data_IF_612667270582
#
_entry.id   IF_612667270582
#
_cell.length_a   1.000
_cell.length_b   1.000
_cell.length_c   1.000
_cell.angle_alpha   90.00
_cell.angle_beta   90.00
_cell.angle_gamma   90.00
#
_symmetry.space_group_name_H-M   'P 1'
#
loop_
_entity.id
_entity.type
_entity.pdbx_description
1 polymer ?
#
# COMPACT_ATOMS: atom_id res chain seq x y z
N UNK A 1 10.00 -5.46 -3.77
CA UNK A 1 9.15 -4.49 -3.52
C UNK A 1 8.43 -4.01 -4.72
N UNK A 2 7.10 -3.79 -4.48
CA UNK A 2 6.23 -3.22 -5.28
C UNK A 2 5.43 -2.06 -4.81
N UNK A 3 5.73 -0.53 -5.71
CA UNK A 3 5.03 0.13 -5.48
C UNK A 3 4.18 1.29 -6.17
N UNK A 4 3.02 1.34 -6.41
CA UNK A 4 2.20 1.86 -7.31
C UNK A 4 1.67 3.22 -6.93
N UNK A 5 1.24 4.04 -7.76
CA UNK A 5 0.73 4.96 -7.18
C UNK A 5 -0.22 5.18 -8.48
N UNK A 6 -1.82 4.79 -8.18
CA UNK A 6 -2.76 4.30 -9.18
C UNK A 6 -4.29 4.54 -8.97
N UNK A 7 -5.01 5.91 -10.07
CA UNK A 7 -6.13 5.95 -9.70
C UNK A 7 -7.32 4.38 -9.92
N UNK A 8 -6.87 3.67 -10.63
CA UNK A 8 -8.25 2.45 -10.76
C UNK A 8 -8.02 1.82 -9.48
N UNK A 9 -9.39 1.48 -8.95
CA UNK A 9 -9.03 0.55 -7.81
C UNK A 9 -8.69 -0.61 -7.87
N UNK A 10 -8.05 -1.33 -6.94
CA UNK A 10 -7.26 -3.06 -6.81
C UNK A 10 -8.23 -3.63 -5.88
N UNK A 11 -8.36 -5.09 -6.22
CA UNK A 11 -8.99 -5.95 -4.98
C UNK A 11 -7.74 -6.06 -4.49
N UNK A 12 -8.28 -5.77 -2.98
CA UNK A 12 -7.36 -6.09 -1.73
C UNK A 12 -7.04 -8.16 -1.61
N UNK A 13 -8.09 -8.57 -1.91
CA UNK A 13 -7.75 -10.03 -1.79
C UNK A 13 -6.77 -10.67 -2.76
N UNK A 14 -7.12 -10.16 -4.18
CA UNK A 14 -6.09 -10.56 -5.28
C UNK A 14 -4.78 -10.27 -4.82
N UNK A 15 -4.60 -8.79 -4.37
CA UNK A 15 -3.34 -8.16 -4.59
C UNK A 15 -2.72 -8.55 -3.10
N UNK A 16 -3.50 -9.22 -2.22
CA UNK A 16 -2.92 -10.06 -0.92
C UNK A 16 -2.02 -11.48 -1.12
N UNK A 17 -3.21 -12.06 -1.76
CA UNK A 17 -3.22 -13.51 -2.49
C UNK A 17 -1.28 -13.95 -3.25
N UNK A 18 -2.01 -12.86 -4.04
CA UNK A 18 -0.53 -12.82 -5.12
C UNK A 18 0.82 -12.23 -4.57
N UNK A 19 0.95 -11.21 -3.56
CA UNK A 19 2.09 -11.17 -2.16
C UNK A 19 2.19 -12.31 -1.68
N UNK A 20 1.35 -12.78 -1.15
CA UNK A 20 1.50 -13.97 -0.46
C UNK A 20 2.33 -15.13 -1.02
N UNK A 21 1.73 -15.40 -2.45
CA UNK A 21 2.32 -16.95 -3.20
C UNK A 21 3.20 -16.41 -3.76
N UNK A 22 4.38 -15.42 -4.06
CA UNK A 22 5.56 -14.84 -3.63
C UNK A 22 6.59 -15.20 -3.40
N UNK A 23 5.96 -15.25 -2.00
CA UNK A 23 6.79 -15.19 -0.57
C UNK A 23 7.33 -17.14 -0.19
N UNK A 24 8.35 -17.23 -0.48
CA UNK A 24 9.53 -18.36 0.53
C UNK A 24 9.78 -17.87 1.57
N UNK A 25 9.68 -19.01 2.60
CA UNK A 25 10.44 -18.93 3.66
C UNK A 25 9.82 -18.20 4.57
N UNK A 26 8.82 -17.09 4.40
CA UNK A 26 7.98 -15.97 5.23
C UNK A 26 6.89 -16.84 6.06
N UNK A 27 7.04 -16.85 7.09
CA UNK A 27 5.78 -17.39 7.95
C UNK A 27 4.35 -16.51 8.47
N UNK A 28 4.51 -15.37 7.39
CA UNK A 28 3.60 -14.22 7.98
C UNK A 28 3.44 -13.45 6.79
N UNK A 29 2.07 -13.13 6.85
CA UNK A 29 1.94 -11.65 5.69
C UNK A 29 1.07 -10.48 6.83
N UNK A 30 1.12 -9.60 6.96
CA UNK A 30 0.45 -8.34 7.42
C UNK A 30 0.24 -7.52 6.14
N UNK A 31 -1.28 -7.07 6.72
CA UNK A 31 -2.01 -6.24 5.83
C UNK A 31 -2.50 -4.97 6.46
N UNK A 32 -2.56 -3.97 5.83
CA UNK A 32 -3.20 -2.60 6.00
C UNK A 32 -3.98 -2.10 4.98
N UNK A 33 -5.41 -1.99 5.03
CA UNK A 33 -6.06 -1.04 3.74
C UNK A 33 -6.52 -0.13 4.28
N UNK A 34 -6.64 1.16 3.99
CA UNK A 34 -7.57 2.26 4.63
C UNK A 34 -8.78 2.30 3.39
N UNK A 35 -10.06 2.58 4.19
CA UNK A 35 -10.99 3.01 3.32
C UNK A 35 -11.33 4.27 3.44
N UNK A 36 -11.99 4.95 2.39
CA UNK A 36 -12.23 6.65 2.68
C UNK A 36 -13.58 6.27 4.41
N UNK A 37 -13.82 7.27 5.29
CA UNK A 37 -14.63 7.37 6.21
C UNK A 37 -15.52 7.99 5.73
N UNK A 38 -16.92 7.18 6.10
CA UNK A 38 -18.03 7.83 6.46
C UNK A 38 -18.38 8.73 7.17
N UNK A 39 -18.16 10.40 7.48
CA UNK A 39 -18.28 10.99 8.98
C UNK A 39 -20.16 11.36 8.99
N UNK A 40 -20.41 10.95 10.17
CA UNK A 40 -21.66 10.69 10.75
C UNK A 40 -21.74 12.62 10.69
N UNK A 41 -21.39 13.62 10.94
CA UNK A 41 -21.26 15.24 11.20
C UNK A 41 -21.39 15.94 9.89
N UNK A 42 -20.96 15.31 8.83
CA UNK A 42 -21.04 16.08 7.37
C UNK A 42 -20.70 15.13 6.29
N UNK A 43 -21.69 15.18 5.81
CA UNK A 43 -21.97 14.64 4.62
C UNK A 43 -21.03 14.57 3.16
N UNK A 44 -19.98 13.63 3.67
CA UNK A 44 -18.94 13.82 2.81
C UNK A 44 -19.34 12.90 1.38
N UNK A 45 -19.40 13.68 0.10
CA UNK A 45 -19.80 13.69 -1.01
C UNK A 45 -18.31 12.38 -1.84
N UNK A 46 -16.91 12.75 -1.54
CA UNK A 46 -15.87 11.96 -2.37
C UNK A 46 -14.91 12.55 -1.38
N UNK A 47 -13.71 11.83 -1.58
CA UNK A 47 -12.31 12.23 -1.51
C UNK A 47 -11.70 12.47 -2.36
N UNK A 48 -10.87 13.43 -2.60
CA UNK A 48 -10.17 13.51 -4.80
C UNK A 48 -8.56 13.64 -3.80
N UNK A 49 -7.85 12.51 -4.13
CA UNK A 49 -6.07 12.87 -3.61
C UNK A 49 -5.85 12.99 -4.87
N UNK A 50 -4.56 13.94 -4.54
CA UNK A 50 -3.71 14.09 -5.60
C UNK A 50 -2.22 13.71 -5.30
N UNK A 51 -1.11 13.52 -6.07
CA UNK A 51 0.17 13.53 -5.85
C UNK A 51 0.83 13.73 -6.95
N UNK A 52 2.30 14.28 -6.78
CA UNK A 52 3.26 14.86 -7.59
C UNK A 52 3.84 13.69 -8.09
N UNK A 53 3.30 13.21 -9.37
CA UNK A 53 4.27 12.04 -10.30
C UNK A 53 5.54 12.42 -10.29
N UNK A 54 6.45 10.46 -9.87
CA UNK A 54 7.65 10.21 -9.35
C UNK A 54 7.98 11.04 -8.10
N UNK A 55 7.60 11.81 -7.24
CA UNK A 55 7.93 12.33 -5.86
C UNK A 55 7.41 11.35 -5.11
N UNK A 56 5.73 10.92 -5.19
CA UNK A 56 5.17 10.55 -4.15
C UNK A 56 5.79 8.93 -4.24
N UNK A 57 6.00 8.87 -5.20
CA UNK A 57 6.56 6.70 -5.06
C UNK A 57 8.09 6.87 -4.49
N UNK A 58 9.00 7.74 -5.30
CA UNK A 58 10.51 7.61 -4.48
C UNK A 58 9.97 8.26 -2.80
N UNK A 59 9.41 8.76 -2.04
CA UNK A 59 8.75 9.09 -1.01
C UNK A 59 8.23 7.62 -0.27
N UNK A 60 7.86 7.01 -1.06
CA UNK A 60 7.17 5.54 -0.70
C UNK A 60 8.29 4.32 -0.38
N UNK A 61 8.95 4.80 -1.62
CA UNK A 61 10.34 4.03 -1.96
C UNK A 61 11.16 4.22 -0.54
N UNK A 62 11.74 5.30 -0.48
CA UNK A 62 12.25 5.72 0.76
C UNK A 62 11.70 5.12 2.30
N UNK A 63 10.50 4.88 2.12
CA UNK A 63 9.91 4.53 3.49
C UNK A 63 9.93 3.01 3.47
N UNK A 64 9.96 2.07 2.60
CA UNK A 64 9.96 0.56 2.14
C UNK A 64 10.92 0.08 2.58
N UNK A 65 12.68 0.73 1.76
CA UNK A 65 13.70 0.75 2.26
C UNK A 65 14.09 1.09 3.64
N UNK A 66 13.64 1.99 3.88
CA UNK A 66 14.26 2.21 5.87
C UNK A 66 13.62 0.91 6.41
N UNK A 67 12.01 0.46 6.06
CA UNK A 67 11.50 -0.55 6.99
C UNK A 67 12.31 -1.68 6.33
N UNK A 68 12.95 -2.04 5.64
CA UNK A 68 13.70 -3.47 5.32
C UNK A 68 15.08 -3.20 5.76
N UNK A 69 15.41 -1.76 6.01
CA UNK A 69 16.76 -2.12 6.77
C UNK A 69 16.90 -1.72 8.10
N UNK A 70 15.23 -1.64 8.85
CA UNK A 70 15.36 -1.88 10.26
C UNK A 70 14.76 -3.13 10.28
N UNK A 71 14.05 -4.09 9.37
CA UNK A 71 13.47 -5.08 9.80
C UNK A 71 13.96 -6.27 8.85
N UNK A 72 14.06 -7.73 8.96
CA UNK A 72 14.37 -8.47 8.21
C UNK A 72 13.21 -8.77 7.35
N UNK A 73 12.32 -8.12 6.85
CA UNK A 73 11.54 -8.55 5.48
C UNK A 73 11.77 -8.60 4.66
N UNK A 74 10.40 -10.20 4.31
CA UNK A 74 11.09 -10.94 2.69
C UNK A 74 10.61 -9.91 1.54
N UNK A 75 9.18 -9.37 1.70
CA UNK A 75 9.12 -8.27 0.55
C UNK A 75 8.45 -7.07 1.38
N UNK A 76 7.73 -6.02 0.47
CA UNK A 76 7.08 -5.03 0.74
C UNK A 76 5.74 -4.62 -0.43
N UNK A 77 5.20 -4.58 -0.63
CA UNK A 77 4.04 -4.23 -1.12
C UNK A 77 3.31 -2.90 -1.00
N UNK A 78 2.96 -1.72 -1.84
CA UNK A 78 2.51 -0.34 -1.17
C UNK A 78 1.43 -0.10 -2.92
N UNK A 79 0.46 0.05 -2.31
CA UNK A 79 -0.39 0.36 -3.61
C UNK A 79 -1.39 1.35 -2.86
N UNK A 80 -1.08 3.24 -3.54
CA UNK A 80 -1.92 4.45 -2.81
C UNK A 80 -2.90 4.54 -4.53
#
# INVERSE_FOLDING_TARGET
MDIRVQEAAFDLGAEANAFAGKQTGMGAVVTFTGIVRDLDETRMTAMQIEHYPGMTEKALEKIATEASSRWNLGDILIIH
#
